data_IF_917713544835
#
_entry.id   IF_917713544835
#
_cell.length_a   1.000
_cell.length_b   1.000
_cell.length_c   1.000
_cell.angle_alpha   90.00
_cell.angle_beta   90.00
_cell.angle_gamma   90.00
#
_symmetry.space_group_name_H-M   'P 1'
#
loop_
_entity.id
_entity.type
_entity.pdbx_description
1 polymer ?
#
# COMPACT_ATOMS: atom_id res chain seq x y z
N UNK A 1 27.36 -19.59 -46.79
CA UNK A 1 27.92 -18.86 -45.47
C UNK A 1 27.13 -18.43 -44.48
N UNK A 2 25.92 -18.25 -44.39
CA UNK A 2 25.31 -18.04 -42.69
C UNK A 2 24.61 -19.15 -42.56
N UNK A 3 25.21 -20.52 -42.55
CA UNK A 3 24.95 -21.70 -41.49
C UNK A 3 26.22 -21.42 -40.75
N UNK A 4 27.36 -21.33 -41.30
CA UNK A 4 28.81 -21.37 -40.78
C UNK A 4 28.98 -20.39 -39.34
N UNK A 5 28.17 -18.96 -39.50
CA UNK A 5 28.21 -17.91 -38.67
C UNK A 5 27.17 -18.68 -37.25
N UNK A 6 26.23 -19.41 -37.20
CA UNK A 6 25.08 -19.82 -36.24
C UNK A 6 25.91 -20.68 -35.71
N UNK A 7 26.89 -21.47 -36.13
CA UNK A 7 27.62 -22.85 -35.54
C UNK A 7 28.74 -22.33 -34.90
N UNK A 8 29.46 -21.20 -35.11
CA UNK A 8 30.66 -20.46 -34.33
C UNK A 8 30.07 -19.87 -32.39
N UNK A 9 28.73 -18.62 -33.25
CA UNK A 9 28.01 -18.31 -31.80
C UNK A 9 27.61 -19.35 -31.18
N UNK A 10 27.11 -20.75 -31.65
CA UNK A 10 26.62 -21.64 -30.48
C UNK A 10 27.51 -22.12 -29.63
N UNK A 11 29.23 -22.57 -30.57
CA UNK A 11 29.86 -23.23 -29.73
C UNK A 11 30.84 -21.97 -28.53
N UNK A 12 30.76 -21.02 -28.61
CA UNK A 12 31.33 -20.00 -27.74
C UNK A 12 30.04 -19.78 -26.48
N UNK A 13 28.82 -19.65 -26.54
CA UNK A 13 27.78 -19.61 -25.58
C UNK A 13 27.47 -21.04 -24.59
N UNK A 14 27.79 -22.28 -25.43
CA UNK A 14 28.42 -23.86 -24.72
C UNK A 14 29.84 -23.08 -23.61
N UNK A 15 30.75 -22.82 -24.00
CA UNK A 15 31.73 -22.66 -22.95
C UNK A 15 31.70 -21.88 -21.97
N UNK A 16 30.76 -20.50 -22.29
CA UNK A 16 30.46 -19.18 -21.50
C UNK A 16 29.25 -20.11 -20.24
N UNK A 17 28.79 -21.10 -20.49
CA UNK A 17 27.57 -21.67 -20.12
C UNK A 17 28.16 -22.97 -18.64
N UNK A 18 29.30 -23.61 -19.58
CA UNK A 18 30.65 -24.28 -18.48
C UNK A 18 31.19 -23.71 -17.48
N UNK A 19 31.69 -22.06 -17.55
CA UNK A 19 32.35 -21.82 -16.78
C UNK A 19 31.72 -21.23 -15.39
N UNK A 20 29.83 -20.56 -16.09
CA UNK A 20 29.07 -20.43 -14.94
C UNK A 20 28.87 -21.40 -13.84
N UNK A 21 28.81 -22.39 -14.79
CA UNK A 21 28.84 -23.81 -13.76
C UNK A 21 29.65 -24.20 -12.68
N UNK A 22 30.74 -24.21 -12.82
CA UNK A 22 31.75 -24.25 -11.97
C UNK A 22 31.68 -23.21 -11.02
N UNK A 23 31.35 -21.51 -11.01
CA UNK A 23 30.88 -20.92 -10.13
C UNK A 23 29.43 -21.10 -9.15
N UNK A 24 29.19 -21.67 -9.92
CA UNK A 24 27.63 -21.79 -9.09
C UNK A 24 27.98 -22.99 -8.13
N UNK A 25 28.33 -23.94 -8.41
CA UNK A 25 29.08 -24.77 -7.85
C UNK A 25 29.88 -24.78 -6.16
N UNK A 26 30.45 -23.63 -6.43
CA UNK A 26 31.48 -23.01 -5.28
C UNK A 26 30.74 -22.17 -4.66
N UNK A 27 29.21 -21.67 -4.50
CA UNK A 27 28.44 -20.94 -3.95
C UNK A 27 27.10 -21.88 -2.79
N UNK A 28 26.82 -22.99 -3.58
CA UNK A 28 25.93 -23.69 -2.87
C UNK A 28 27.00 -24.92 -2.04
N UNK A 29 28.01 -24.10 -1.96
CA UNK A 29 28.97 -25.22 -0.88
C UNK A 29 29.27 -24.61 0.46
N UNK A 30 28.59 -22.89 0.43
CA UNK A 30 29.09 -22.00 1.22
C UNK A 30 27.45 -21.98 2.37
N UNK A 31 26.54 -22.37 2.44
CA UNK A 31 25.71 -22.06 3.18
C UNK A 31 25.49 -23.28 4.45
N UNK A 32 25.97 -22.70 5.50
CA UNK A 32 25.35 -23.71 6.81
C UNK A 32 24.24 -22.70 7.58
N UNK A 33 22.87 -23.38 7.86
CA UNK A 33 22.52 -23.49 8.55
C UNK A 33 21.34 -22.62 9.15
N UNK A 34 20.39 -21.92 8.83
CA UNK A 34 19.02 -21.59 9.48
C UNK A 34 18.14 -21.69 9.21
N UNK A 35 17.17 -22.26 9.62
CA UNK A 35 15.78 -22.67 9.17
C UNK A 35 14.58 -21.40 9.83
N UNK A 36 14.04 -21.06 8.84
CA UNK A 36 12.59 -19.91 9.03
C UNK A 36 12.22 -19.70 7.64
N UNK A 37 12.02 -20.36 6.94
CA UNK A 37 11.22 -19.87 5.51
C UNK A 37 10.22 -20.90 4.59
N UNK A 38 9.67 -21.32 5.43
CA UNK A 38 8.75 -22.78 5.12
C UNK A 38 7.51 -22.66 4.99
N UNK A 39 6.92 -22.42 5.62
CA UNK A 39 5.56 -22.38 5.65
C UNK A 39 4.18 -21.35 5.06
N UNK A 40 4.72 -20.57 4.52
CA UNK A 40 3.73 -19.88 3.97
C UNK A 40 3.52 -19.26 2.10
N UNK A 41 4.40 -20.11 1.38
CA UNK A 41 4.12 -20.08 -0.39
C UNK A 41 3.29 -20.68 -0.91
N UNK A 42 2.75 -21.80 -0.48
CA UNK A 42 2.49 -22.81 -0.16
C UNK A 42 0.94 -23.32 -1.03
N UNK A 43 0.43 -22.27 -1.13
CA UNK A 43 -1.16 -22.27 -1.51
C UNK A 43 -1.89 -21.85 -2.62
N UNK A 44 -1.03 -20.87 -3.65
CA UNK A 44 -1.75 -20.76 -4.73
C UNK A 44 -0.38 -19.81 -5.51
N UNK A 45 0.36 -19.98 -5.10
CA UNK A 45 1.78 -19.18 -6.38
C UNK A 45 2.15 -20.05 -7.29
N UNK A 46 2.26 -22.04 -6.29
CA UNK A 46 2.64 -23.02 -7.06
C UNK A 46 1.84 -23.47 -8.29
N UNK A 47 0.53 -23.31 -8.49
CA UNK A 47 -0.25 -23.85 -9.67
C UNK A 47 -0.14 -23.59 -10.99
N UNK A 48 -0.18 -22.01 -11.52
CA UNK A 48 -0.19 -21.49 -12.35
C UNK A 48 1.33 -21.96 -13.15
N UNK A 49 2.66 -21.78 -12.20
CA UNK A 49 3.59 -21.66 -12.89
C UNK A 49 3.99 -23.04 -13.06
N UNK A 50 3.75 -23.66 -12.10
CA UNK A 50 4.16 -25.43 -12.20
C UNK A 50 3.26 -25.85 -13.41
N UNK A 51 2.24 -25.25 -13.66
CA UNK A 51 1.49 -25.97 -15.17
C UNK A 51 2.04 -25.26 -16.29
N UNK A 52 2.55 -24.08 -16.45
CA UNK A 52 3.36 -23.47 -17.16
C UNK A 52 4.77 -24.36 -17.70
N UNK A 53 5.03 -24.77 -16.69
CA UNK A 53 6.26 -25.43 -17.23
C UNK A 53 6.06 -27.10 -16.86
N UNK A 54 5.12 -27.53 -16.80
CA UNK A 54 4.32 -28.68 -17.27
C UNK A 54 4.17 -28.86 -18.39
N UNK A 55 3.68 -27.91 -18.49
CA UNK A 55 2.95 -27.63 -20.58
C UNK A 55 3.98 -27.32 -21.54
N UNK A 56 4.95 -27.08 -20.64
CA UNK A 56 6.04 -26.67 -21.71
C UNK A 56 7.03 -27.80 -21.81
N UNK A 57 6.87 -28.58 -20.95
CA UNK A 57 7.79 -30.13 -20.63
C UNK A 57 7.34 -31.39 -21.36
N UNK A 58 5.63 -31.21 -21.77
CA UNK A 58 4.70 -31.94 -22.61
C UNK A 58 4.70 -31.52 -23.81
N UNK A 59 5.18 -30.31 -24.40
CA UNK A 59 4.98 -29.79 -25.62
C UNK A 59 6.06 -29.54 -26.82
N UNK A 60 5.83 -29.92 -27.99
CA UNK A 60 7.18 -29.63 -28.90
C UNK A 60 7.24 -27.83 -28.96
N UNK A 61 8.02 -27.45 -28.15
CA UNK A 61 8.39 -25.84 -28.82
C UNK A 61 8.39 -25.42 -30.32
N UNK A 62 7.30 -24.64 -30.59
CA UNK A 62 7.57 -24.22 -31.56
C UNK A 62 7.35 -22.59 -31.28
N UNK A 63 8.00 -22.05 -32.56
CA UNK A 63 7.67 -20.37 -31.96
C UNK A 63 6.47 -20.02 -32.11
N UNK A 64 5.15 -19.58 -32.31
CA UNK A 64 3.87 -19.51 -31.52
C UNK A 64 4.09 -19.54 -30.82
N UNK A 65 3.85 -21.34 -30.36
CA UNK A 65 4.15 -21.60 -28.73
C UNK A 65 4.52 -21.03 -27.53
N UNK A 66 5.83 -20.06 -28.07
CA UNK A 66 7.05 -19.95 -27.54
C UNK A 66 6.46 -18.57 -26.75
N UNK A 67 5.68 -17.93 -28.10
CA UNK A 67 5.06 -16.55 -27.89
C UNK A 67 3.92 -16.30 -26.63
N UNK A 68 2.83 -17.31 -26.64
CA UNK A 68 1.96 -17.87 -26.36
C UNK A 68 2.72 -18.39 -24.52
N UNK A 69 3.55 -18.99 -24.75
CA UNK A 69 3.92 -19.74 -22.90
C UNK A 69 4.95 -17.73 -22.42
N UNK A 70 5.52 -17.12 -23.39
CA UNK A 70 6.48 -16.21 -22.49
C UNK A 70 4.94 -15.29 -21.97
N UNK A 71 4.28 -14.79 -22.71
CA UNK A 71 2.92 -13.87 -22.47
C UNK A 71 2.26 -14.12 -20.74
N UNK A 72 2.17 -15.76 -20.65
CA UNK A 72 1.66 -16.44 -20.13
C UNK A 72 2.55 -16.20 -18.67
N UNK A 73 3.92 -16.11 -18.85
CA UNK A 73 5.03 -15.79 -17.74
C UNK A 73 4.76 -15.16 -17.22
N UNK A 74 4.64 -13.69 -18.71
CA UNK A 74 4.82 -12.08 -18.25
C UNK A 74 3.64 -11.98 -17.32
N UNK A 75 2.34 -12.57 -17.48
CA UNK A 75 1.47 -12.16 -16.73
C UNK A 75 1.12 -12.48 -15.55
N UNK A 76 2.32 -13.89 -15.65
CA UNK A 76 2.43 -14.42 -13.87
C UNK A 76 3.36 -14.03 -13.26
N UNK A 77 4.28 -13.39 -13.74
CA UNK A 77 5.52 -12.63 -13.00
C UNK A 77 4.55 -10.86 -12.37
N UNK A 78 4.21 -10.11 -14.01
CA UNK A 78 3.31 -9.14 -13.62
C UNK A 78 2.59 -9.19 -12.11
N UNK A 79 1.47 -10.48 -12.27
CA UNK A 79 0.89 -10.39 -10.98
C UNK A 79 1.23 -10.76 -9.86
N UNK A 80 2.01 -11.91 -9.62
CA UNK A 80 3.27 -11.86 -8.15
C UNK A 80 4.01 -10.35 -7.79
N UNK A 81 4.25 -9.48 -8.69
CA UNK A 81 4.76 -8.45 -8.61
C UNK A 81 3.59 -7.64 -7.82
N UNK A 82 2.24 -7.26 -8.57
CA UNK A 82 1.20 -6.68 -8.18
C UNK A 82 1.12 -7.28 -6.70
N UNK A 83 0.94 -8.84 -6.36
CA UNK A 83 0.81 -9.09 -4.82
C UNK A 83 1.50 -8.69 -4.06
N UNK A 84 2.93 -8.53 -4.09
CA UNK A 84 4.02 -7.92 -3.34
C UNK A 84 3.91 -6.81 -3.30
N UNK A 85 3.08 -5.69 -4.13
CA UNK A 85 2.92 -4.28 -3.95
C UNK A 85 2.23 -4.28 -2.66
N UNK A 86 1.17 -5.28 -3.15
CA UNK A 86 -0.39 -4.87 -2.14
C UNK A 86 -0.03 -5.72 -0.55
N UNK A 87 0.52 -6.39 -1.09
CA UNK A 87 1.24 -7.13 0.89
C UNK A 87 2.15 -6.30 1.28
N UNK A 88 2.81 -4.97 0.90
CA UNK A 88 4.08 -3.90 1.09
C UNK A 88 5.29 -4.96 1.17
N UNK A 89 5.48 -6.14 0.71
CA UNK A 89 6.52 -6.51 0.58
C UNK A 89 7.54 -6.05 -0.38
N UNK A 90 7.75 -4.63 0.06
CA UNK A 90 8.95 -4.01 -1.11
C UNK A 90 10.30 -4.03 -1.97
N UNK A 91 10.58 -5.12 -0.83
CA UNK A 91 11.91 -5.60 -1.43
C UNK A 91 11.55 -6.80 -2.41
N UNK A 92 10.96 -7.43 -2.00
CA UNK A 92 10.84 -8.74 -2.95
C UNK A 92 10.51 -8.34 -4.26
N UNK A 93 9.37 -7.16 -4.35
CA UNK A 93 8.68 -6.28 -5.48
C UNK A 93 9.95 -6.05 -6.32
N UNK A 94 10.93 -4.95 -5.35
CA UNK A 94 12.03 -5.01 -6.32
C UNK A 94 12.88 -5.79 -6.89
N UNK A 95 13.20 -7.19 -6.38
CA UNK A 95 13.84 -7.74 -6.70
C UNK A 95 13.15 -8.38 -8.06
N UNK A 96 12.38 -9.02 -7.98
CA UNK A 96 11.23 -9.39 -9.19
C UNK A 96 11.41 -8.13 -10.36
N UNK A 97 11.31 -7.13 -9.97
CA UNK A 97 11.19 -6.16 -10.65
C UNK A 97 12.51 -5.64 -11.69
N UNK A 98 13.19 -6.14 -10.57
CA UNK A 98 14.70 -5.96 -11.33
C UNK A 98 15.25 -6.69 -12.08
N UNK A 99 14.85 -7.94 -11.64
CA UNK A 99 14.94 -9.20 -12.85
C UNK A 99 14.31 -8.83 -14.20
N UNK A 100 13.12 -8.24 -14.35
CA UNK A 100 12.30 -7.75 -15.00
C UNK A 100 12.89 -6.76 -16.31
N UNK A 101 13.17 -6.06 -15.72
CA UNK A 101 13.66 -4.61 -15.90
C UNK A 101 15.06 -4.71 -16.31
N UNK A 102 15.90 -5.84 -16.18
CA UNK A 102 16.77 -6.19 -16.67
C UNK A 102 18.59 -5.52 -16.73
N UNK A 103 18.22 -5.02 -14.90
CA UNK A 103 19.75 -4.62 -13.93
C UNK A 103 20.22 -5.85 -13.04
N UNK A 104 20.35 -6.98 -14.19
CA UNK A 104 21.19 -8.14 -13.72
C UNK A 104 21.74 -9.02 -14.81
N UNK A 105 22.77 -9.24 -14.50
CA UNK A 105 23.31 -10.33 -15.36
C UNK A 105 23.24 -12.04 -15.19
N UNK A 106 21.48 -12.23 -14.53
CA UNK A 106 21.38 -13.38 -14.14
C UNK A 106 19.99 -13.64 -14.06
N UNK A 107 19.00 -12.97 -15.18
CA UNK A 107 17.67 -14.10 -15.89
C UNK A 107 17.79 -15.71 -15.56
N UNK A 108 18.45 -16.24 -15.77
CA UNK A 108 18.63 -17.50 -15.69
C UNK A 108 18.80 -18.00 -14.10
N UNK A 109 19.47 -17.34 -13.37
CA UNK A 109 19.39 -17.76 -11.72
C UNK A 109 17.57 -17.62 -10.99
N UNK A 110 16.99 -17.20 -11.43
CA UNK A 110 15.40 -17.05 -11.41
C UNK A 110 14.84 -18.11 -11.90
N UNK A 111 15.06 -18.44 -13.05
CA UNK A 111 14.53 -19.34 -13.77
C UNK A 111 14.77 -20.95 -13.27
N UNK A 112 16.32 -20.82 -13.31
CA UNK A 112 17.14 -21.92 -12.35
C UNK A 112 16.23 -22.11 -10.96
N UNK A 113 16.42 -21.59 -10.35
CA UNK A 113 15.79 -21.92 -8.78
C UNK A 113 14.44 -22.06 -8.66
N UNK A 114 13.55 -21.25 -10.09
CA UNK A 114 12.38 -21.84 -9.70
C UNK A 114 11.88 -23.26 -10.53
N UNK A 115 12.39 -23.39 -11.35
CA UNK A 115 12.90 -24.55 -12.35
C UNK A 115 13.26 -25.83 -11.42
N UNK A 116 13.90 -25.77 -10.51
CA UNK A 116 14.83 -26.55 -9.87
C UNK A 116 13.32 -27.08 -8.57
N UNK A 117 12.29 -26.52 -8.55
CA UNK A 117 11.31 -27.08 -7.74
C UNK A 117 10.09 -27.62 -8.65
N UNK A 118 9.97 -27.72 -9.84
CA UNK A 118 9.00 -28.31 -10.64
C UNK A 118 10.33 -29.63 -10.73
N UNK A 119 11.17 -30.20 -10.49
CA UNK A 119 12.31 -31.20 -10.82
C UNK A 119 11.66 -32.05 -9.36
N UNK A 120 10.62 -32.61 -8.91
CA UNK A 120 10.57 -33.38 -7.83
C UNK A 120 12.09 -34.19 -7.77
N UNK A 121 12.22 -34.54 -6.55
CA UNK A 121 13.68 -35.36 -6.34
C UNK A 121 13.37 -36.87 -7.09
N UNK A 122 12.07 -37.25 -6.64
CA UNK A 122 11.53 -38.93 -6.29
C UNK A 122 11.14 -39.58 -8.06
N UNK A 123 11.18 -38.72 -8.69
CA UNK A 123 10.63 -39.23 -10.46
C UNK A 123 11.84 -40.07 -11.35
N UNK A 124 11.89 -41.50 -11.69
CA UNK A 124 12.49 -42.40 -12.23
C UNK A 124 13.45 -41.30 -13.81
N UNK A 125 12.35 -40.53 -14.00
CA UNK A 125 12.56 -39.38 -15.23
C UNK A 125 13.43 -38.44 -15.25
N UNK A 126 14.45 -38.53 -14.28
CA UNK A 126 14.68 -37.13 -13.62
C UNK A 126 15.72 -36.48 -14.99
N UNK A 127 16.74 -37.51 -15.48
CA UNK A 127 18.00 -37.09 -16.29
C UNK A 127 16.92 -36.43 -17.47
N UNK A 128 15.81 -37.24 -17.87
CA UNK A 128 15.25 -36.68 -19.22
C UNK A 128 14.33 -35.57 -18.75
N UNK A 129 13.90 -35.35 -17.84
CA UNK A 129 13.24 -34.28 -17.58
C UNK A 129 14.38 -33.25 -17.87
N UNK A 130 15.20 -32.96 -16.97
CA UNK A 130 16.22 -32.07 -17.04
C UNK A 130 17.18 -31.46 -18.48
N UNK A 131 17.51 -32.89 -19.03
CA UNK A 131 17.39 -32.03 -20.14
C UNK A 131 16.14 -31.57 -20.95
N UNK A 132 15.32 -32.09 -21.24
CA UNK A 132 14.04 -31.30 -21.64
C UNK A 132 14.23 -29.91 -21.24
N UNK A 133 14.11 -30.13 -19.74
CA UNK A 133 14.14 -28.74 -19.14
C UNK A 133 14.81 -27.35 -19.39
N UNK A 134 16.34 -28.00 -19.90
CA UNK A 134 17.51 -27.41 -20.49
C UNK A 134 17.27 -27.20 -21.59
N UNK A 135 16.85 -27.75 -22.43
CA UNK A 135 16.30 -27.40 -24.19
C UNK A 135 15.27 -26.51 -23.91
N UNK A 136 14.02 -26.29 -23.25
CA UNK A 136 13.76 -25.75 -23.07
C UNK A 136 13.47 -24.00 -22.63
N UNK A 137 14.41 -24.02 -21.32
CA UNK A 137 15.51 -22.92 -21.33
C UNK A 137 16.20 -22.35 -22.34
N UNK A 138 16.62 -23.01 -22.93
CA UNK A 138 17.79 -22.57 -24.01
C UNK A 138 17.10 -21.73 -25.00
N UNK A 139 15.69 -22.69 -25.76
CA UNK A 139 15.18 -22.02 -26.96
C UNK A 139 14.12 -20.66 -26.23
N UNK A 140 13.61 -21.11 -24.84
CA UNK A 140 12.55 -19.64 -24.42
C UNK A 140 13.92 -18.66 -24.19
N UNK A 141 14.95 -18.70 -23.61
CA UNK A 141 16.18 -17.69 -23.63
C UNK A 141 16.81 -16.69 -25.25
N UNK A 142 16.88 -18.17 -25.81
CA UNK A 142 16.99 -17.48 -26.86
C UNK A 142 15.72 -16.88 -28.32
N UNK A 143 14.54 -17.27 -27.66
CA UNK A 143 13.55 -16.55 -27.85
C UNK A 143 13.47 -14.99 -27.34
N UNK A 144 13.83 -14.74 -26.45
CA UNK A 144 14.02 -13.49 -25.72
C UNK A 144 15.23 -12.60 -25.81
N UNK A 145 16.42 -13.59 -26.19
CA UNK A 145 17.67 -12.72 -26.76
C UNK A 145 17.55 -12.37 -28.47
N UNK A 146 16.41 -12.87 -29.51
CA UNK A 146 16.28 -12.88 -30.45
C UNK A 146 15.09 -11.50 -30.49
N UNK A 147 14.31 -11.75 -29.69
CA UNK A 147 12.93 -10.50 -29.59
C UNK A 147 13.42 -9.55 -28.78
N UNK A 148 14.23 -9.37 -27.83
CA UNK A 148 14.81 -8.59 -26.95
C UNK A 148 16.28 -7.57 -26.58
N UNK A 149 17.03 -8.92 -27.82
CA UNK A 149 18.56 -8.66 -27.97
C UNK A 149 18.65 -7.92 -29.21
N UNK A 150 17.84 -7.39 -30.15
CA UNK A 150 18.25 -7.00 -31.36
C UNK A 150 19.18 -5.70 -31.08
N UNK A 151 19.58 -4.72 -30.02
CA UNK A 151 20.67 -3.73 -29.82
C UNK A 151 21.92 -3.99 -28.86
N UNK A 152 22.22 -5.72 -29.30
CA UNK A 152 23.80 -5.67 -28.87
C UNK A 152 24.64 -6.19 -30.21
N UNK A 153 24.38 -5.65 -31.45
CA UNK A 153 25.31 -5.29 -32.52
C UNK A 153 25.89 -3.75 -32.94
N UNK A 154 27.25 -3.76 -32.26
CA UNK A 154 27.94 -2.41 -32.40
C UNK A 154 27.38 -2.06 -30.89
N UNK A 155 28.84 -2.08 -29.77
CA UNK A 155 30.21 -1.37 -29.97
C UNK A 155 31.12 -2.67 -29.36
N UNK A 156 32.14 -3.16 -29.46
CA UNK A 156 33.20 -4.17 -29.05
C UNK A 156 34.42 -3.27 -29.73
N UNK A 157 34.55 -2.07 -29.10
CA UNK A 157 35.83 -1.29 -29.20
C UNK A 157 35.87 0.39 -28.55
N UNK A 158 35.82 0.76 -27.47
CA UNK A 158 37.11 1.43 -27.33
C UNK A 158 37.10 1.24 -25.56
N UNK A 159 38.55 1.98 -25.58
CA UNK A 159 38.90 1.93 -24.27
C UNK A 159 38.17 2.50 -23.06
N UNK A 160 38.27 2.14 -21.34
CA UNK A 160 38.07 2.47 -20.56
C UNK A 160 38.75 4.17 -20.38
N UNK A 161 37.07 4.56 -20.19
CA UNK A 161 36.79 5.95 -19.04
C UNK A 161 35.43 6.09 -18.72
N UNK A 162 35.23 6.55 -17.80
CA UNK A 162 34.48 7.05 -16.58
C UNK A 162 32.97 7.06 -17.10
N UNK A 163 32.03 5.90 -16.73
CA UNK A 163 30.74 5.88 -16.85
C UNK A 163 29.62 5.62 -16.41
N UNK A 164 29.77 6.07 -15.09
CA UNK A 164 28.55 6.72 -14.35
C UNK A 164 27.23 7.12 -14.91
N UNK A 165 27.28 7.68 -16.20
CA UNK A 165 26.75 8.55 -16.85
C UNK A 165 25.72 7.93 -18.22
N UNK A 166 26.07 6.77 -18.25
CA UNK A 166 25.34 6.47 -20.03
C UNK A 166 24.14 5.43 -19.10
N UNK A 167 24.24 4.75 -18.53
CA UNK A 167 23.27 3.66 -17.60
C UNK A 167 22.20 4.80 -16.90
N UNK A 168 22.04 5.90 -16.36
CA UNK A 168 21.26 6.88 -15.76
C UNK A 168 20.31 7.98 -17.08
N UNK A 169 21.30 7.82 -17.76
CA UNK A 169 20.15 8.62 -19.26
C UNK A 169 19.24 7.66 -19.72
N UNK A 170 20.11 6.37 -19.69
CA UNK A 170 18.53 5.52 -20.53
C UNK A 170 17.27 5.21 -20.02
N UNK A 171 17.99 5.19 -18.43
CA UNK A 171 16.68 4.59 -17.54
C UNK A 171 15.62 6.27 -17.55
N UNK A 172 16.52 7.48 -17.24
CA UNK A 172 15.44 8.69 -17.50
C UNK A 172 14.55 8.72 -18.96
N UNK A 173 15.43 8.12 -20.02
CA UNK A 173 14.32 8.56 -21.02
C UNK A 173 13.08 7.33 -20.93
N UNK A 174 13.30 6.37 -20.36
CA UNK A 174 12.28 5.33 -20.54
C UNK A 174 11.49 5.58 -19.47
N UNK A 175 11.92 6.23 -18.09
CA UNK A 175 10.77 6.93 -17.66
C UNK A 175 9.75 8.18 -17.86
N UNK A 176 10.62 8.95 -18.59
CA UNK A 176 9.88 9.85 -19.51
C UNK A 176 8.53 9.68 -20.30
N UNK A 177 8.94 8.29 -21.13
CA UNK A 177 8.03 7.90 -22.44
C UNK A 177 6.80 7.38 -21.36
N UNK A 178 7.26 6.40 -20.39
CA UNK A 178 6.23 5.86 -19.39
C UNK A 178 5.43 7.02 -19.06
N UNK A 179 6.19 8.05 -18.61
CA UNK A 179 4.90 9.61 -18.09
C UNK A 179 4.39 9.70 -19.16
N UNK A 180 4.69 9.81 -20.24
CA UNK A 180 3.86 10.57 -21.56
C UNK A 180 2.78 9.24 -21.40
N UNK A 181 2.55 8.13 -21.27
CA UNK A 181 1.77 7.08 -22.04
C UNK A 181 1.22 7.22 -20.70
N UNK A 182 1.30 7.39 -19.55
CA UNK A 182 0.53 7.72 -18.21
C UNK A 182 -0.40 8.43 -18.05
N UNK A 183 0.55 9.94 -18.19
CA UNK A 183 -0.55 10.98 -18.34
C UNK A 183 -1.63 10.74 -19.14
N UNK A 184 -1.47 10.53 -20.71
CA UNK A 184 -2.75 10.34 -21.37
C UNK A 184 -4.01 9.45 -20.97
N UNK A 185 -3.64 8.31 -20.01
CA UNK A 185 -4.36 7.71 -19.39
C UNK A 185 -5.77 8.14 -18.65
N UNK A 186 -5.51 9.69 -18.14
CA UNK A 186 -6.48 10.63 -17.71
C UNK A 186 -7.42 10.83 -18.33
N UNK A 187 -7.17 10.82 -20.22
CA UNK A 187 -7.83 11.19 -20.58
C UNK A 187 -9.21 10.19 -21.52
N UNK A 188 -8.66 9.39 -20.90
CA UNK A 188 -9.17 7.72 -21.05
C UNK A 188 -10.45 7.35 -20.07
N UNK A 189 -11.82 6.94 -20.79
CA UNK A 189 -12.37 6.60 -19.22
C UNK A 189 -12.19 4.95 -18.58
N UNK A 190 -11.85 5.46 -17.43
CA UNK A 190 -11.47 4.22 -16.29
C UNK A 190 -11.04 4.71 -15.44
N UNK A 191 -10.81 3.56 -14.22
CA UNK A 191 -10.15 3.83 -12.87
C UNK A 191 -8.80 3.05 -13.08
N UNK A 192 -7.84 4.31 -13.01
CA UNK A 192 -6.59 4.46 -13.19
C UNK A 192 -5.82 4.48 -12.13
N UNK A 193 -6.23 3.97 -11.26
CA UNK A 193 -5.71 4.47 -9.71
C UNK A 193 -3.88 3.95 -9.26
N UNK A 194 -3.59 2.87 -9.90
CA UNK A 194 -2.94 2.10 -9.75
C UNK A 194 -1.20 2.97 -10.30
N UNK A 195 -1.74 3.77 -12.12
CA UNK A 195 -1.40 3.92 -12.91
C UNK A 195 -1.29 5.30 -12.54
N UNK A 196 -1.89 5.85 -11.83
CA UNK A 196 -2.09 7.56 -12.08
C UNK A 196 -1.20 8.02 -10.41
N UNK A 197 -1.24 6.89 -9.33
CA UNK A 197 -0.28 7.13 -8.47
C UNK A 197 1.39 7.03 -8.87
N UNK A 198 1.51 5.73 -9.72
CA UNK A 198 2.75 5.99 -10.00
C UNK A 198 3.17 6.76 -10.99
N UNK A 199 2.33 7.60 -11.80
CA UNK A 199 2.57 8.57 -12.59
C UNK A 199 2.86 9.91 -11.90
N UNK A 200 2.03 9.78 -10.75
CA UNK A 200 2.46 11.42 -10.23
C UNK A 200 3.81 11.34 -9.34
N UNK A 201 4.32 9.89 -8.75
CA UNK A 201 5.50 10.00 -8.02
C UNK A 201 6.55 10.24 -9.01
N UNK A 202 6.79 9.64 -10.32
CA UNK A 202 7.48 9.35 -11.28
C UNK A 202 7.71 10.92 -11.31
N UNK A 203 7.36 12.10 -11.72
CA UNK A 203 6.83 13.47 -12.19
C UNK A 203 7.05 14.22 -10.68
N UNK A 204 7.05 13.80 -9.68
CA UNK A 204 7.95 14.36 -8.34
C UNK A 204 9.23 13.56 -8.11
N UNK A 205 9.05 12.81 -8.51
CA UNK A 205 10.70 12.23 -8.24
C UNK A 205 11.57 12.63 -9.64
N UNK A 206 11.34 13.40 -10.79
CA UNK A 206 11.95 14.60 -12.32
C UNK A 206 11.94 15.87 -11.09
N UNK A 207 11.59 16.08 -10.06
CA UNK A 207 11.12 17.92 -9.74
C UNK A 207 9.90 18.30 -10.61
N UNK A 208 8.99 17.47 -11.06
CA UNK A 208 7.72 18.09 -11.80
C UNK A 208 6.60 17.83 -10.98
N UNK A 209 6.55 18.49 -9.73
CA UNK A 209 5.62 18.83 -9.13
C UNK A 209 4.66 19.08 -8.99
N UNK A 210 4.58 20.24 -9.85
CA UNK A 210 3.73 20.62 -11.01
C UNK A 210 2.56 20.44 -11.75
N UNK A 211 3.54 19.39 -12.94
CA UNK A 211 2.71 18.47 -13.45
C UNK A 211 2.29 17.29 -12.29
N UNK A 212 2.76 16.99 -12.00
CA UNK A 212 1.82 16.12 -10.84
C UNK A 212 0.54 16.38 -10.11
N UNK A 213 0.87 17.40 -9.69
CA UNK A 213 -0.39 18.21 -8.84
C UNK A 213 -1.62 18.47 -10.16
N UNK A 214 -1.12 18.83 -11.40
CA UNK A 214 -2.22 18.88 -12.60
C UNK A 214 -2.53 17.71 -12.93
N UNK A 215 -2.04 16.79 -13.06
CA UNK A 215 -2.53 15.11 -12.99
C UNK A 215 -3.26 14.75 -12.28
N UNK A 216 -2.56 15.05 -11.00
CA UNK A 216 -4.10 14.44 -10.22
C UNK A 216 -5.41 15.48 -9.47
N UNK A 217 -4.70 16.81 -10.19
CA UNK A 217 -6.68 17.48 -10.13
C UNK A 217 -7.27 17.13 -11.19
N UNK A 218 -6.43 17.13 -12.24
CA UNK A 218 -7.38 16.25 -13.42
C UNK A 218 -7.74 14.36 -13.44
N UNK A 219 -7.33 13.99 -12.58
CA UNK A 219 -8.20 13.07 -12.47
C UNK A 219 -8.82 12.97 -11.22
N UNK A 220 -8.90 13.67 -10.27
CA UNK A 220 -10.12 13.99 -9.64
C UNK A 220 -11.09 14.26 -10.11
N UNK A 221 -11.31 15.73 -11.00
CA UNK A 221 -12.02 16.17 -12.33
C UNK A 221 -13.44 14.87 -13.18
N UNK A 222 -12.24 14.01 -13.89
CA UNK A 222 -12.64 13.16 -14.48
C UNK A 222 -13.32 12.01 -13.51
N UNK A 223 -12.95 11.45 -11.85
CA UNK A 223 -13.23 10.70 -11.02
C UNK A 223 -13.88 11.25 -9.57
N UNK A 224 -14.92 12.17 -10.20
CA UNK A 224 -15.08 12.70 -8.93
C UNK A 224 -15.75 11.92 -7.68
N UNK A 225 -16.41 10.27 -7.87
CA UNK A 225 -16.98 9.44 -6.74
C UNK A 225 -15.78 8.96 -6.51
N UNK A 226 -14.66 8.78 -7.10
CA UNK A 226 -13.35 7.67 -6.83
C UNK A 226 -12.90 8.48 -5.20
N UNK A 227 -12.91 7.76 -4.50
CA UNK A 227 -12.05 8.17 -3.10
C UNK A 227 -10.46 7.99 -3.91
N UNK A 228 -9.83 7.08 -4.23
CA UNK A 228 -8.71 7.50 -4.04
C UNK A 228 -7.96 8.84 -4.93
N UNK A 229 -9.09 9.19 -5.32
CA UNK A 229 -8.32 10.66 -6.36
C UNK A 229 -8.08 11.53 -5.64
N UNK A 230 -9.58 11.92 -4.37
CA UNK A 230 -8.88 12.52 -3.43
C UNK A 230 -7.89 12.02 -2.52
N UNK A 231 -7.68 11.05 -1.82
CA UNK A 231 -6.35 10.34 -1.21
C UNK A 231 -4.83 10.87 -1.94
N UNK A 232 -5.03 10.50 -3.70
CA UNK A 232 -3.71 10.92 -3.92
C UNK A 232 -3.59 12.40 -3.89
N UNK A 233 -4.79 12.75 -4.29
CA UNK A 233 -4.25 14.38 -4.24
C UNK A 233 -4.02 15.21 -2.68
N UNK A 234 -4.91 14.74 -1.39
CA UNK A 234 -4.64 15.01 -0.11
C UNK A 234 -2.50 14.82 -0.22
N UNK A 235 -2.70 13.34 0.06
CA UNK A 235 -0.89 13.13 0.35
C UNK A 235 0.07 13.98 -0.66
N UNK A 236 0.02 14.06 -1.74
CA UNK A 236 0.31 14.87 -2.87
C UNK A 236 0.33 16.25 -2.01
N UNK A 237 -0.61 16.62 -1.62
CA UNK A 237 -0.50 18.08 -1.03
C UNK A 237 0.36 17.93 0.01
N UNK A 238 -0.13 17.52 1.25
CA UNK A 238 0.31 17.25 1.99
C UNK A 238 2.12 17.19 2.04
N UNK A 239 2.30 16.14 1.26
CA UNK A 239 3.97 16.47 1.45
C UNK A 239 4.89 17.14 0.55
N UNK A 240 4.46 17.91 -0.53
CA UNK A 240 4.85 18.71 -1.52
C UNK A 240 4.40 20.31 -1.26
N UNK A 241 3.12 20.30 -0.65
CA UNK A 241 2.74 21.83 -0.54
C UNK A 241 2.18 21.87 0.82
N UNK A 242 2.43 21.91 1.70
CA UNK A 242 2.04 21.90 3.06
C UNK A 242 1.14 23.30 3.69
N UNK A 243 1.46 23.90 2.84
CA UNK A 243 1.16 25.85 3.13
C UNK A 243 -0.07 26.08 2.78
N UNK A 244 -0.55 25.04 1.90
CA UNK A 244 -1.79 25.05 0.89
C UNK A 244 -3.11 24.48 1.58
N UNK A 245 -3.02 24.90 2.93
CA UNK A 245 -3.80 24.30 3.94
C UNK A 245 -5.55 24.53 3.46
N UNK A 246 -5.75 25.59 3.47
CA UNK A 246 -7.25 25.64 2.60
C UNK A 246 -7.45 25.06 1.28
N UNK A 247 -6.88 24.03 0.72
CA UNK A 247 -7.56 23.85 -0.30
C UNK A 247 -6.73 22.19 -0.26
N UNK A 248 -6.21 21.76 0.89
CA UNK A 248 -6.00 20.33 1.60
C UNK A 248 -7.18 20.22 2.66
N UNK A 249 -7.63 21.39 2.95
CA UNK A 249 -8.73 21.18 3.74
C UNK A 249 -9.96 20.67 3.19
N UNK A 250 -10.07 21.69 2.03
CA UNK A 250 -11.15 20.93 1.07
C UNK A 250 -11.26 20.17 0.67
N UNK A 251 -10.11 19.37 0.38
CA UNK A 251 -10.12 17.52 -0.29
C UNK A 251 -10.56 17.14 0.67
N UNK A 252 -10.17 16.98 2.03
CA UNK A 252 -10.60 16.36 3.33
C UNK A 252 -11.73 16.46 3.49
N UNK A 253 -12.70 17.80 3.59
CA UNK A 253 -14.11 17.84 3.72
C UNK A 253 -14.88 17.55 2.16
N UNK A 254 -14.47 17.51 1.35
CA UNK A 254 -14.94 16.66 -0.06
C UNK A 254 -14.97 15.41 0.11
N UNK A 255 -13.65 14.47 0.14
CA UNK A 255 -13.83 13.08 0.92
C UNK A 255 -14.52 12.49 2.27
N UNK A 256 -14.74 13.01 3.18
CA UNK A 256 -15.76 12.83 4.05
C UNK A 256 -17.25 13.17 3.90
N UNK A 257 -17.82 13.85 2.60
CA UNK A 257 -19.06 13.44 1.80
C UNK A 257 -19.23 12.43 1.39
N UNK A 258 -18.72 11.78 0.82
CA UNK A 258 -18.53 10.62 -0.09
C UNK A 258 -17.81 8.97 1.14
N UNK A 259 -17.44 9.57 2.03
CA UNK A 259 -16.84 8.36 2.96
C UNK A 259 -16.07 9.24 3.98
N UNK A 260 -17.01 9.49 5.08
CA UNK A 260 -16.93 9.99 6.33
C UNK A 260 -16.35 9.47 7.35
N UNK A 261 -16.18 7.95 7.26
CA UNK A 261 -15.99 7.05 8.00
C UNK A 261 -14.23 6.40 7.70
N UNK A 262 -13.57 7.52 6.36
CA UNK A 262 -12.08 7.53 5.94
C UNK A 262 -11.27 7.91 7.28
N UNK A 263 -10.44 7.16 7.73
CA UNK A 263 -9.62 7.65 8.92
C UNK A 263 -8.50 8.80 8.21
N UNK A 264 -8.58 9.01 6.86
CA UNK A 264 -7.68 10.51 6.26
C UNK A 264 -8.64 11.33 7.06
N UNK A 265 -10.32 11.23 7.13
CA UNK A 265 -10.98 12.60 7.25
C UNK A 265 -10.37 13.19 8.25
N UNK A 266 -10.18 12.16 9.16
CA UNK A 266 -9.50 12.90 11.00
C UNK A 266 -8.45 13.88 11.27
N UNK A 267 -7.33 13.88 9.98
CA UNK A 267 -6.75 14.80 9.42
C UNK A 267 -7.33 16.11 9.53
N UNK A 268 -8.50 15.93 9.21
CA UNK A 268 -9.27 17.72 9.12
C UNK A 268 -8.98 18.68 10.04
N UNK A 269 -8.75 17.85 11.50
CA UNK A 269 -8.18 18.99 12.93
C UNK A 269 -7.06 19.53 12.92
N UNK A 270 -5.94 18.64 11.91
CA UNK A 270 -5.00 19.78 11.71
C UNK A 270 -5.12 20.77 10.87
N UNK A 271 -6.02 21.32 10.37
CA UNK A 271 -6.14 22.00 8.97
C UNK A 271 -7.46 23.35 9.37
N UNK A 272 -7.97 22.68 10.77
CA UNK A 272 -8.80 23.70 11.73
C UNK A 272 -8.16 24.84 12.06
N UNK A 273 -8.96 26.02 11.43
CA UNK A 273 -8.44 27.40 12.29
C UNK A 273 -9.63 27.79 13.42
N UNK A 274 -9.32 27.29 14.73
CA UNK A 274 -10.29 27.46 16.21
C UNK A 274 -10.43 28.91 15.84
N UNK A 275 -10.03 29.89 15.44
CA UNK A 275 -10.86 31.53 15.83
C UNK A 275 -12.13 31.67 14.54
N UNK A 276 -12.42 30.93 13.49
CA UNK A 276 -13.69 30.65 12.33
C UNK A 276 -14.53 29.93 12.79
N UNK A 277 -15.51 30.30 12.89
CA UNK A 277 -16.79 29.23 13.31
C UNK A 277 -17.56 28.51 11.98
N UNK A 278 -16.82 28.86 10.93
CA UNK A 278 -17.44 28.13 9.64
C UNK A 278 -16.45 27.37 9.64
N UNK A 279 -15.52 27.02 10.31
CA UNK A 279 -14.26 26.10 10.04
C UNK A 279 -14.57 25.55 11.46
N UNK A 280 -15.03 25.76 12.64
CA UNK A 280 -15.63 25.14 13.94
C UNK A 280 -16.18 23.77 13.02
N UNK A 281 -17.31 24.55 12.55
CA UNK A 281 -18.64 23.99 12.42
C UNK A 281 -17.99 22.69 11.18
N UNK A 282 -17.76 22.84 10.61
CA UNK A 282 -16.99 21.63 9.52
C UNK A 282 -16.09 20.70 10.36
N UNK A 283 -15.50 21.30 11.43
CA UNK A 283 -14.48 20.22 11.61
C UNK A 283 -15.36 19.22 12.66
N UNK A 284 -16.11 19.67 13.44
CA UNK A 284 -16.83 19.18 14.52
C UNK A 284 -18.14 18.05 13.26
N UNK A 285 -18.92 18.26 12.01
CA UNK A 285 -20.00 17.59 11.53
C UNK A 285 -18.20 16.42 10.73
N UNK A 286 -17.48 16.64 10.28
CA UNK A 286 -16.68 15.66 9.80
C UNK A 286 -16.21 14.52 10.86
N UNK A 287 -15.93 15.08 12.19
CA UNK A 287 -16.09 14.46 13.54
C UNK A 287 -17.40 13.74 13.91
N UNK A 288 -18.19 14.05 14.16
CA UNK A 288 -19.61 13.56 14.50
C UNK A 288 -20.32 12.47 13.35
N UNK A 289 -19.87 13.11 11.52
CA UNK A 289 -20.70 12.38 10.92
C UNK A 289 -19.33 11.08 10.97
N UNK A 290 -18.02 10.85 11.13
CA UNK A 290 -17.37 9.89 11.28
C UNK A 290 -18.09 8.53 12.57
N UNK A 291 -18.40 9.53 13.32
CA UNK A 291 -19.06 8.47 14.91
C UNK A 291 -20.15 7.88 14.35
N UNK A 292 -21.04 8.87 13.57
CA UNK A 292 -22.01 7.94 13.22
C UNK A 292 -22.54 6.51 12.59
N UNK A 293 -21.25 6.12 11.98
CA UNK A 293 -20.71 5.25 11.48
C UNK A 293 -20.42 4.13 12.25
N UNK A 294 -21.43 2.68 12.43
CA UNK A 294 -21.23 1.52 13.20
C UNK A 294 -20.04 1.26 13.59
N UNK A 295 -18.90 0.94 12.63
CA UNK A 295 -17.99 0.51 12.56
C UNK A 295 -16.63 1.19 13.37
N UNK A 296 -16.85 2.72 13.18
CA UNK A 296 -16.19 3.37 14.15
C UNK A 296 -16.82 3.88 15.56
N UNK A 297 -17.83 3.61 15.91
CA UNK A 297 -18.39 3.37 17.16
C UNK A 297 -17.21 3.38 18.18
N UNK A 298 -16.53 2.17 18.52
CA UNK A 298 -15.51 1.56 19.23
C UNK A 298 -13.66 2.02 18.97
N UNK A 299 -13.61 2.45 17.87
CA UNK A 299 -12.50 3.29 17.31
C UNK A 299 -12.08 4.57 18.12
N UNK A 300 -10.99 4.50 18.65
CA UNK A 300 -10.27 5.21 19.74
C UNK A 300 -9.91 6.55 19.41
N UNK A 301 -9.33 6.72 18.13
CA UNK A 301 -8.75 8.58 17.46
C UNK A 301 -9.83 8.65 17.37
N UNK A 302 -10.90 9.00 16.46
CA UNK A 302 -11.89 9.88 16.41
C UNK A 302 -13.23 10.33 17.83
N UNK A 303 -13.12 9.53 19.09
CA UNK A 303 -13.78 9.97 20.17
C UNK A 303 -12.24 10.84 20.68
N UNK A 304 -10.87 10.17 20.99
CA UNK A 304 -10.39 11.36 21.11
C UNK A 304 -9.78 12.87 20.86
N UNK A 305 -10.19 12.49 19.62
CA UNK A 305 -9.90 14.08 18.34
C UNK A 305 -10.97 14.73 18.92
N UNK A 306 -12.29 14.00 18.96
CA UNK A 306 -13.41 15.05 19.18
C UNK A 306 -13.14 15.41 21.20
N UNK A 307 -12.96 14.54 21.74
CA UNK A 307 -12.60 15.48 23.25
C UNK A 307 -11.36 16.33 22.94
N UNK A 308 -10.19 16.37 22.14
CA UNK A 308 -9.04 17.22 22.27
C UNK A 308 -9.91 18.86 21.73
N UNK A 309 -10.80 18.18 20.32
CA UNK A 309 -11.07 19.39 19.59
C UNK A 309 -12.20 20.21 20.33
N UNK A 310 -13.14 19.50 21.45
CA UNK A 310 -13.84 20.39 22.44
C UNK A 310 -13.26 20.97 23.64
N UNK A 311 -12.03 20.25 24.18
CA UNK A 311 -11.68 21.10 25.12
C UNK A 311 -10.61 22.35 24.43
N UNK A 312 -10.59 22.25 23.56
CA UNK A 312 -9.66 23.77 22.80
C UNK A 312 -10.39 24.59 22.46
N UNK A 313 -11.74 24.74 22.04
CA UNK A 313 -12.39 25.48 21.64
C UNK A 313 -13.06 25.78 22.45
N UNK A 314 -13.33 25.90 23.58
CA UNK A 314 -14.33 25.96 24.53
C UNK A 314 -15.89 26.18 24.12
N UNK A 315 -16.60 25.17 23.73
CA UNK A 315 -17.95 24.95 22.58
C UNK A 315 -19.18 24.77 23.85
N UNK A 316 -18.92 25.41 24.78
CA UNK A 316 -19.84 25.25 25.73
C UNK A 316 -21.73 25.77 25.76
N UNK A 317 -21.53 27.21 24.86
CA UNK A 317 -22.34 27.72 24.74
C UNK A 317 -22.63 27.78 22.73
N UNK A 318 -21.78 27.39 22.24
CA UNK A 318 -21.29 27.23 20.67
C UNK A 318 -22.00 27.04 20.17
N UNK A 319 -23.16 27.78 18.88
CA UNK A 319 -24.48 27.80 18.11
C UNK A 319 -23.50 26.50 17.08
N UNK A 320 -22.11 26.27 16.80
CA UNK A 320 -22.41 25.13 15.91
C UNK A 320 -22.18 23.83 16.57
N UNK A 321 -21.32 23.47 18.26
CA UNK A 321 -22.19 22.25 18.59
C UNK A 321 -23.52 21.75 19.24
N UNK A 322 -24.04 22.89 18.90
CA UNK A 322 -25.37 22.82 19.26
C UNK A 322 -26.22 22.43 17.81
N UNK A 323 -25.80 23.05 16.96
CA UNK A 323 -26.63 22.70 15.37
C UNK A 323 -26.45 21.09 15.23
N UNK A 324 -25.07 20.90 15.62
CA UNK A 324 -24.76 19.30 15.04
C UNK A 324 -25.36 17.98 16.14
N UNK A 325 -25.22 18.59 17.25
CA UNK A 325 -26.21 17.83 18.39
C UNK A 325 -27.47 17.85 18.27
N UNK A 326 -27.97 18.86 18.25
CA UNK A 326 -29.49 18.78 17.85
C UNK A 326 -30.09 17.72 16.64
N UNK A 327 -29.65 17.31 15.67
CA UNK A 327 -29.43 16.44 14.87
C UNK A 327 -29.51 14.57 15.49
N UNK A 328 -28.71 14.55 16.66
CA UNK A 328 -28.53 13.53 17.42
C UNK A 328 -29.18 13.34 18.52
N UNK A 329 -29.52 14.60 19.37
CA UNK A 329 -29.62 14.18 20.76
C UNK A 329 -30.92 13.06 21.09
N UNK A 330 -31.71 12.71 19.72
CA UNK A 330 -32.66 11.50 20.05
C UNK A 330 -32.36 10.17 20.09
N UNK A 331 -31.17 10.02 19.68
CA UNK A 331 -30.31 7.95 19.25
C UNK A 331 -28.96 8.48 19.74
N UNK A 332 -28.11 9.53 19.51
CA UNK A 332 -26.29 9.30 20.07
C UNK A 332 -26.77 8.51 21.38
N UNK A 333 -27.42 9.43 22.62
CA UNK A 333 -27.36 9.07 23.74
C UNK A 333 -27.59 7.41 24.33
N UNK A 334 -28.58 7.22 23.54
CA UNK A 334 -28.60 5.42 23.51
C UNK A 334 -27.52 4.21 22.61
N UNK A 335 -27.13 5.02 22.07
CA UNK A 335 -26.33 4.28 20.75
C UNK A 335 -25.18 4.24 21.45
N UNK A 336 -24.35 5.50 21.99
CA UNK A 336 -22.72 5.76 21.99
C UNK A 336 -22.90 5.62 23.70
N UNK A 337 -23.45 5.95 25.29
CA UNK A 337 -23.73 6.06 26.02
C UNK A 337 -25.01 5.11 26.86
N UNK A 338 -25.26 4.45 26.23
CA UNK A 338 -26.50 2.86 26.92
C UNK A 338 -25.15 2.59 28.18
N UNK A 339 -25.63 2.15 29.68
CA UNK A 339 -25.38 1.90 30.42
C UNK A 339 -24.31 -0.10 30.00
N UNK A 340 -25.47 -0.64 29.31
CA UNK A 340 -25.68 -1.76 28.29
C UNK A 340 -24.40 -1.72 27.96
N UNK A 341 -24.54 -1.00 27.12
CA UNK A 341 -23.35 -0.78 26.11
C UNK A 341 -21.40 -0.75 27.03
N UNK A 342 -21.63 -0.32 28.08
CA UNK A 342 -20.79 0.25 28.49
C UNK A 342 -20.53 -1.26 29.59
N UNK A 343 -21.02 -1.93 29.78
CA UNK A 343 -21.28 -3.31 30.88
C UNK A 343 -20.18 -4.25 30.03
N UNK A 344 -20.95 -4.06 29.12
CA UNK A 344 -19.92 -5.33 27.55
C UNK A 344 -18.83 -4.92 27.26
N UNK A 345 -18.60 -3.44 27.35
CA UNK A 345 -17.06 -2.95 26.65
C UNK A 345 -15.90 -3.35 27.99
N UNK A 346 -16.54 -2.76 29.04
CA UNK A 346 -15.80 -2.96 30.31
C UNK A 346 -15.52 -3.86 30.83
N UNK A 347 -16.18 -4.99 30.20
CA UNK A 347 -16.29 -6.55 30.97
C UNK A 347 -14.29 -6.94 30.32
N UNK A 348 -14.06 -7.54 31.69
CA UNK A 348 -12.20 -8.09 31.22
C UNK A 348 -11.91 -8.72 30.15
N UNK A 349 -11.57 -8.53 29.20
CA UNK A 349 -10.93 -9.12 27.86
C UNK A 349 -9.63 -10.32 28.36
N UNK A 350 -9.47 -11.46 27.20
CA UNK A 350 -8.18 -12.06 27.65
C UNK A 350 -7.12 -11.81 27.04
N UNK A 351 -7.41 -10.92 26.20
CA UNK A 351 -6.70 -9.87 25.31
C UNK A 351 -5.96 -8.55 26.26
N UNK A 352 -5.31 -8.48 26.34
CA UNK A 352 -5.30 -6.74 27.41
C UNK A 352 -4.33 -5.82 26.36
N UNK A 353 -3.94 -5.89 25.52
CA UNK A 353 -4.55 -4.72 24.56
C UNK A 353 -5.76 -4.57 24.06
N UNK A 354 -6.62 -5.34 23.98
CA UNK A 354 -7.94 -5.47 23.74
C UNK A 354 -8.41 -4.51 24.68
N UNK A 355 -8.33 -5.14 25.61
CA UNK A 355 -8.91 -4.29 27.46
C UNK A 355 -8.25 -2.73 27.70
N UNK A 356 -6.99 -2.79 27.59
CA UNK A 356 -6.21 -1.50 27.31
C UNK A 356 -7.63 -0.17 26.82
N UNK A 357 -7.42 -0.80 25.39
CA UNK A 357 -8.00 0.00 23.85
C UNK A 357 -9.51 0.34 24.54
N UNK A 358 -10.43 -0.87 25.39
CA UNK A 358 -11.75 -0.29 25.35
C UNK A 358 -11.93 0.28 26.33
N UNK A 359 -11.00 0.22 27.63
CA UNK A 359 -10.98 1.36 28.78
C UNK A 359 -11.03 3.33 28.34
N UNK A 360 -9.87 2.96 27.26
CA UNK A 360 -9.40 4.01 26.45
C UNK A 360 -10.76 4.62 25.34
N UNK A 361 -11.63 3.89 24.71
CA UNK A 361 -12.90 4.13 23.95
C UNK A 361 -13.96 4.81 25.40
N UNK A 362 -14.10 4.03 26.07
CA UNK A 362 -15.20 4.57 26.74
C UNK A 362 -14.81 5.89 28.08
N UNK A 363 -13.38 6.13 28.04
CA UNK A 363 -13.39 7.18 28.79
C UNK A 363 -13.00 8.71 27.82
N UNK A 364 -12.78 8.05 26.57
CA UNK A 364 -13.35 9.36 25.54
C UNK A 364 -14.71 9.49 25.33
N UNK A 365 -15.58 8.59 25.17
CA UNK A 365 -17.02 8.63 25.48
C UNK A 365 -17.36 9.92 26.35
N UNK A 366 -16.83 9.11 27.55
CA UNK A 366 -17.34 10.25 28.78
C UNK A 366 -16.90 11.56 28.78
N UNK A 367 -15.63 11.29 28.19
CA UNK A 367 -15.10 13.14 28.30
C UNK A 367 -16.06 13.64 27.32
N UNK A 368 -16.70 13.16 26.04
CA UNK A 368 -17.24 13.90 24.75
C UNK A 368 -18.99 14.01 25.50
N UNK A 369 -19.33 12.66 26.47
CA UNK A 369 -20.51 13.14 26.97
C UNK A 369 -20.82 14.04 28.22
N UNK A 370 -19.63 14.79 28.46
CA UNK A 370 -19.69 15.57 29.64
C UNK A 370 -19.83 16.85 28.85
N UNK A 371 -19.37 17.06 27.38
CA UNK A 371 -19.91 18.45 27.19
C UNK A 371 -21.39 18.51 26.03
N UNK A 372 -22.13 16.94 26.00
CA UNK A 372 -23.16 17.46 25.32
C UNK A 372 -24.01 16.90 26.09
N UNK A 373 -24.14 16.04 27.01
CA UNK A 373 -25.11 15.85 27.85
C UNK A 373 -25.30 16.73 29.40
N UNK A 374 -23.79 17.24 29.67
CA UNK A 374 -23.54 17.63 30.52
C UNK A 374 -23.01 16.91 31.49
N UNK A 375 -22.28 17.61 32.98
CA UNK A 375 -21.62 17.12 34.03
C UNK A 375 -22.00 15.81 34.39
N UNK A 376 -23.70 15.98 34.78
CA UNK A 376 -23.94 15.13 35.84
C UNK A 376 -24.31 14.08 35.09
N UNK A 377 -24.49 13.45 33.88
CA UNK A 377 -24.65 12.12 32.99
C UNK A 377 -24.20 10.91 33.87
N UNK A 378 -25.42 9.93 33.73
CA UNK A 378 -24.98 8.69 34.25
C UNK A 378 -24.50 7.93 33.96
N UNK A 379 -24.21 8.38 32.45
CA UNK A 379 -22.94 7.29 31.70
C UNK A 379 -21.17 7.64 32.44
N UNK A 380 -21.25 9.27 32.15
CA UNK A 380 -19.93 9.70 33.02
C UNK A 380 -19.86 9.15 34.36
N UNK A 381 -20.35 9.67 35.44
CA UNK A 381 -20.48 9.02 36.39
C UNK A 381 -20.06 7.64 36.92
N UNK A 382 -21.01 6.82 36.22
CA UNK A 382 -20.48 5.00 35.75
C UNK A 382 -19.26 4.95 35.50
N UNK A 383 -18.85 5.57 34.22
CA UNK A 383 -17.06 5.69 33.90
C UNK A 383 -16.53 5.98 34.64
N UNK A 384 -16.81 6.91 35.19
CA UNK A 384 -15.47 7.42 36.51
C UNK A 384 -15.50 6.11 37.21
N UNK A 385 -16.01 6.13 38.02
CA UNK A 385 -16.09 4.78 39.29
C UNK A 385 -15.67 3.36 38.61
N UNK A 386 -15.80 3.33 37.28
CA UNK A 386 -15.07 2.32 36.81
C UNK A 386 -13.71 2.23 36.81
N UNK A 387 -13.31 4.02 36.06
CA UNK A 387 -11.77 3.70 36.51
C UNK A 387 -11.18 4.59 37.56
N UNK A 388 -12.02 4.24 38.52
CA UNK A 388 -11.41 4.61 39.93
C UNK A 388 -10.97 3.16 40.62
N UNK A 389 -12.13 2.01 40.39
CA UNK A 389 -12.13 0.46 40.63
C UNK A 389 -11.09 0.01 40.18
N UNK A 390 -10.81 0.36 38.83
CA UNK A 390 -9.14 -0.64 38.20
C UNK A 390 -8.17 0.18 37.94
N UNK A 391 -8.31 1.07 39.05
CA UNK A 391 -6.83 2.47 39.05
C UNK A 391 -6.49 2.74 37.78
N UNK A 392 -6.98 3.00 37.12
CA UNK A 392 -6.55 3.75 35.99
C UNK A 392 -6.67 5.63 36.06
N UNK A 393 -5.49 5.68 36.84
CA UNK A 393 -5.16 6.92 37.10
C UNK A 393 -5.09 8.02 36.03
N UNK A 394 -4.53 7.76 34.67
CA UNK A 394 -4.45 8.97 33.61
C UNK A 394 -5.89 8.95 33.60
N UNK A 395 -6.97 8.26 33.08
CA UNK A 395 -8.17 8.37 32.66
C UNK A 395 -8.71 8.75 33.49
N UNK A 396 -9.23 8.60 35.02
CA UNK A 396 -9.39 9.50 35.74
C UNK A 396 -9.60 10.98 35.97
N UNK A 397 -7.98 11.32 35.79
CA UNK A 397 -7.67 12.51 36.00
C UNK A 397 -7.65 13.15 34.40
N UNK A 398 -8.07 12.95 33.52
CA UNK A 398 -8.67 12.99 32.16
C UNK A 398 -9.88 13.64 32.58
N UNK A 399 -10.67 12.87 33.27
CA UNK A 399 -12.04 13.02 33.34
C UNK A 399 -12.34 14.12 33.66
N UNK A 400 -11.86 14.17 35.22
CA UNK A 400 -11.60 15.27 36.51
C UNK A 400 -11.24 16.85 35.70
N UNK A 401 -10.18 16.70 34.62
CA UNK A 401 -9.98 17.40 33.83
C UNK A 401 -11.28 18.07 32.66
N UNK A 402 -12.04 17.33 32.69
CA UNK A 402 -13.20 17.77 31.62
C UNK A 402 -14.05 17.88 32.28
N UNK A 403 -14.48 17.39 33.33
CA UNK A 403 -15.63 17.95 34.45
C UNK A 403 -15.17 19.79 35.18
N UNK A 404 -13.95 19.78 35.34
CA UNK A 404 -13.55 20.57 36.03
C UNK A 404 -13.58 21.56 34.80
N UNK A 405 -13.29 21.90 33.83
CA UNK A 405 -13.34 22.82 32.69
C UNK A 405 -14.85 22.79 32.05
N UNK A 406 -16.12 22.26 32.54
CA UNK A 406 -17.13 22.04 32.15
C UNK A 406 -17.86 23.08 33.63
N UNK A 407 -17.37 22.91 34.37
CA UNK A 407 -17.79 23.89 36.00
C UNK A 407 -17.67 24.69 36.35
N UNK A 408 -16.18 25.48 35.92
CA UNK A 408 -15.43 26.43 36.50
C UNK A 408 -16.00 27.69 35.25
N UNK A 409 -16.90 27.84 34.75
CA UNK A 409 -17.75 29.06 34.07
C UNK A 409 -19.35 28.69 33.99
N UNK A 410 -19.96 27.95 34.74
CA UNK A 410 -21.20 27.62 34.54
C UNK A 410 -21.31 28.57 36.46
#
# INVERSE_FOLDING_TARGET
>A
MASASRKRSWKNANVQAGDYWKKSKRMAALEPNHPSVSSYMYFGVNTIFRQVWQEILQTNLTFDNMKSIARKHLHYLATAILHCLLAHRLTLAKDMISVLCKKFDTVPELVWKTGMEVLDDNNPYYAMRCTRFHKAVGDLLQYYFVRFGHNFAFTYNDEVDNSDSDETRDLTHEARIAIDHLKGLVETEGVWDVHIAICAELLAYFNDKKSAKKLLKKYLQCQPTNTNAYRYLYYFRKRYYPKEVVKIRKVLAELAKFNPCDIMCLDIINYSNFKVKSSIKETLSILFDHLDYHSCALNIQPWKLLTTFLTKVDLRCDECLNLIWEERKLWWPEYHFSEDSLDKIATPSKDPAKEETNFHVIAYKAAVAIWILGSDNKYTARVYSIMKLRNLKELSCMLEKCLVLHREDN
#
